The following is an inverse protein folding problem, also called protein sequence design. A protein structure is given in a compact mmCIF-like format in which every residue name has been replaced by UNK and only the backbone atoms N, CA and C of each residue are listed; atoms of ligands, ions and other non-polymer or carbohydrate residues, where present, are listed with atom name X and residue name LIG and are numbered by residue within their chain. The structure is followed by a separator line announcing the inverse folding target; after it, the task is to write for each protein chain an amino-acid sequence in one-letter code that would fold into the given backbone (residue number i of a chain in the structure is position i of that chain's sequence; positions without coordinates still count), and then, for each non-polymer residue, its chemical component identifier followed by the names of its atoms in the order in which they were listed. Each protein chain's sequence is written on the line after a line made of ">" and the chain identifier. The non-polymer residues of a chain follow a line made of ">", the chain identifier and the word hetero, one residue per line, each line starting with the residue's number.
data_IF_854102960190
#
_entry.id   IF_854102960190
#
_cell.length_a   1.000
_cell.length_b   1.000
_cell.length_c   1.000
_cell.angle_alpha   90.00
_cell.angle_beta   90.00
_cell.angle_gamma   90.00
#
_symmetry.space_group_name_H-M   'P 1'
#
loop_
_entity.id
_entity.type
_entity.pdbx_description
1 polymer ?
#
# COMPACT_ATOMS: atom_id res chain seq x y z
N UNK A 1 61.80 32.64 -25.53
CA UNK A 1 61.60 31.08 -25.93
C UNK A 1 60.18 31.37 -24.52
N UNK A 2 59.45 31.55 -25.78
CA UNK A 2 57.76 31.97 -24.41
C UNK A 2 57.13 30.44 -24.95
N UNK A 3 56.76 29.77 -23.89
CA UNK A 3 55.59 28.61 -23.74
C UNK A 3 54.72 28.67 -23.90
N UNK A 4 53.44 28.78 -25.00
CA UNK A 4 52.45 28.93 -24.77
C UNK A 4 51.41 27.45 -24.25
N UNK A 5 51.09 27.54 -23.11
CA UNK A 5 50.43 26.42 -22.64
C UNK A 5 48.93 26.18 -23.36
N UNK A 6 48.34 25.46 -24.05
CA UNK A 6 47.55 25.39 -24.64
C UNK A 6 46.20 24.56 -23.48
N UNK A 7 45.75 25.08 -22.44
CA UNK A 7 44.32 24.55 -21.79
C UNK A 7 43.01 24.21 -22.40
N UNK A 8 42.93 22.79 -22.86
CA UNK A 8 41.67 21.91 -23.66
C UNK A 8 41.01 21.96 -22.73
N UNK A 9 40.04 22.89 -22.39
CA UNK A 9 39.06 22.74 -21.89
C UNK A 9 37.96 21.55 -22.25
N UNK A 10 37.40 20.54 -21.88
CA UNK A 10 36.97 19.13 -21.79
C UNK A 10 35.44 19.70 -21.51
N UNK A 11 34.64 20.11 -22.47
CA UNK A 11 32.87 20.18 -22.54
C UNK A 11 32.27 19.21 -22.06
N UNK A 12 32.26 18.26 -20.72
CA UNK A 12 31.24 17.39 -20.65
C UNK A 12 30.22 17.56 -20.89
N UNK A 13 29.95 17.49 -21.86
CA UNK A 13 27.83 17.43 -22.69
C UNK A 13 27.39 16.33 -21.51
N UNK A 14 26.63 16.68 -20.79
CA UNK A 14 25.86 15.88 -20.19
C UNK A 14 24.57 15.75 -21.33
N UNK A 15 24.70 14.57 -21.40
CA UNK A 15 23.44 14.00 -22.79
C UNK A 15 22.64 14.08 -21.47
N UNK A 16 21.39 14.64 -21.60
CA UNK A 16 20.28 14.34 -20.72
C UNK A 16 19.63 12.91 -21.72
N UNK A 17 19.98 12.16 -21.27
CA UNK A 17 19.20 10.80 -22.12
C UNK A 17 17.63 11.17 -21.44
N UNK A 18 16.70 11.26 -22.36
CA UNK A 18 15.61 11.31 -22.22
C UNK A 18 14.95 10.30 -21.52
N UNK A 19 14.33 10.04 -20.85
CA UNK A 19 14.01 9.36 -19.79
C UNK A 19 12.48 8.89 -20.75
N UNK A 20 12.66 7.04 -21.26
CA UNK A 20 11.94 6.34 -22.05
C UNK A 20 10.17 6.38 -21.43
N UNK A 21 10.25 6.46 -19.97
CA UNK A 21 9.03 6.26 -19.47
C UNK A 21 8.37 7.59 -18.90
N UNK A 22 7.53 7.72 -18.47
CA UNK A 22 6.58 8.44 -17.74
C UNK A 22 6.40 8.23 -15.77
N UNK A 23 6.52 9.08 -14.82
CA UNK A 23 5.92 8.70 -13.59
C UNK A 23 4.74 9.26 -13.33
N UNK A 24 3.65 7.86 -13.16
CA UNK A 24 2.56 8.05 -12.49
C UNK A 24 2.32 8.13 -11.02
N UNK A 25 1.45 8.91 -10.09
CA UNK A 25 1.68 8.65 -8.50
C UNK A 25 0.30 8.03 -8.35
N UNK A 26 0.21 7.51 -7.37
CA UNK A 26 -1.07 6.79 -6.57
C UNK A 26 -0.41 7.83 -5.43
N UNK A 27 -1.40 9.20 -5.05
CA UNK A 27 -1.48 9.93 -4.06
C UNK A 27 -2.42 9.54 -2.51
N UNK A 28 -3.16 8.75 -3.08
CA UNK A 28 -4.70 8.41 -1.94
C UNK A 28 -5.39 9.89 -2.10
N UNK A 29 -5.18 10.62 -2.68
CA UNK A 29 -5.73 11.84 -2.81
C UNK A 29 -6.99 11.75 -3.16
N UNK A 30 -8.47 12.59 -3.01
CA UNK A 30 -9.68 12.54 -3.34
C UNK A 30 -9.72 13.15 -4.61
N UNK A 31 -9.14 14.12 -5.33
CA UNK A 31 -8.84 14.69 -6.55
C UNK A 31 -8.39 13.51 -7.47
N UNK A 32 -7.40 13.42 -7.05
CA UNK A 32 -6.92 11.58 -8.20
C UNK A 32 -7.86 10.53 -7.80
N UNK A 33 -9.10 10.53 -7.53
CA UNK A 33 -10.02 8.82 -7.41
C UNK A 33 -10.07 8.49 -8.66
N UNK A 34 -9.23 7.20 -9.40
CA UNK A 34 -9.19 7.06 -10.71
C UNK A 34 -9.99 5.89 -10.40
N UNK A 35 -10.82 5.34 -9.47
CA UNK A 35 -11.69 4.06 -9.56
C UNK A 35 -13.17 4.09 -9.99
N UNK A 36 -13.88 3.17 -10.53
CA UNK A 36 -15.44 3.36 -10.56
C UNK A 36 -16.02 3.25 -8.96
N UNK A 37 -16.72 4.18 -9.12
CA UNK A 37 -17.69 3.64 -8.05
C UNK A 37 -18.10 2.60 -7.57
N UNK A 38 -18.30 2.05 -6.14
CA UNK A 38 -19.00 0.62 -5.29
C UNK A 38 -19.96 0.99 -4.75
N UNK A 39 -20.89 0.17 -4.29
CA UNK A 39 -21.22 0.42 -2.72
C UNK A 39 -20.97 -1.15 -1.96
N UNK A 40 -20.30 -0.85 -0.69
CA UNK A 40 -19.86 -1.10 0.21
C UNK A 40 -20.99 -1.86 0.89
N UNK A 41 -21.71 -3.50 0.93
CA UNK A 41 -22.61 -3.47 1.87
C UNK A 41 -22.47 -3.77 2.79
N UNK A 42 -21.62 -4.24 3.45
CA UNK A 42 -21.34 -4.28 5.20
C UNK A 42 -21.83 -2.52 5.61
N UNK A 43 -21.80 -1.65 5.04
CA UNK A 43 -22.14 -0.21 5.59
C UNK A 43 -23.64 0.39 4.53
N UNK A 44 -23.72 0.17 3.76
CA UNK A 44 -24.33 0.41 2.73
C UNK A 44 -24.01 1.82 2.10
N UNK A 45 -22.76 1.87 1.81
CA UNK A 45 -22.04 3.22 2.04
C UNK A 45 -21.44 3.03 0.23
N UNK A 46 -21.75 3.96 -0.55
CA UNK A 46 -21.04 4.18 -1.64
C UNK A 46 -19.98 4.61 -1.60
N UNK A 47 -18.60 4.22 -2.61
CA UNK A 47 -17.38 4.57 -2.57
C UNK A 47 -16.86 5.17 -3.62
N UNK A 48 -16.85 6.39 -3.47
CA UNK A 48 -16.40 7.76 -5.01
C UNK A 48 -15.67 8.23 -4.78
N UNK A 49 -14.32 8.10 -3.79
CA UNK A 49 -13.32 8.92 -3.48
C UNK A 49 -12.71 8.19 -2.08
N UNK A 50 -10.97 8.79 -2.30
CA UNK A 50 -10.19 7.65 -1.02
C UNK A 50 -10.71 7.83 0.20
N UNK A 51 -11.45 8.91 0.35
CA UNK A 51 -11.84 9.44 1.88
C UNK A 51 -12.67 8.62 1.90
N UNK A 52 -13.98 8.00 1.39
CA UNK A 52 -15.09 7.32 1.81
C UNK A 52 -14.38 6.14 2.10
N UNK A 53 -13.40 5.27 2.00
CA UNK A 53 -12.74 4.41 2.71
C UNK A 53 -12.27 4.99 3.93
N UNK A 54 -12.21 5.54 4.33
CA UNK A 54 -11.87 5.89 5.92
C UNK A 54 -13.12 6.11 6.63
N UNK A 55 -14.14 5.95 6.63
CA UNK A 55 -15.18 6.84 7.43
C UNK A 55 -16.03 5.71 7.52
N UNK A 56 -15.68 4.12 8.48
CA UNK A 56 -16.70 3.44 9.37
C UNK A 56 -17.90 4.08 10.26
N UNK A 57 -18.75 4.19 9.91
CA UNK A 57 -20.16 4.94 10.90
C UNK A 57 -19.96 3.81 12.27
N UNK A 58 -19.99 2.51 12.01
CA UNK A 58 -20.11 1.86 13.49
C UNK A 58 -19.24 1.38 14.05
N UNK A 59 -17.49 1.44 13.64
CA UNK A 59 -16.14 1.61 14.48
C UNK A 59 -15.37 2.88 14.24
N UNK A 60 -15.66 3.55 13.81
CA UNK A 60 -14.58 5.11 13.83
C UNK A 60 -13.42 4.44 13.19
N UNK A 61 -13.39 4.68 11.72
CA UNK A 61 -11.74 4.53 11.24
C UNK A 61 -12.16 3.72 9.93
N UNK A 62 -10.74 3.42 9.44
CA UNK A 62 -11.11 2.72 8.14
C UNK A 62 -11.98 1.74 7.85
N UNK A 63 -12.48 1.54 6.22
CA UNK A 63 -13.66 0.51 6.59
C UNK A 63 -13.15 -0.64 6.38
N UNK A 64 -12.09 -1.23 7.66
CA UNK A 64 -11.32 -2.45 7.46
C UNK A 64 -12.27 -3.91 8.19
N UNK A 65 -13.36 -3.07 8.70
CA UNK A 65 -14.28 -4.13 9.92
C UNK A 65 -15.37 -5.05 9.01
N UNK A 66 -15.32 -5.05 7.58
CA UNK A 66 -16.01 -5.61 6.64
C UNK A 66 -16.15 -7.60 6.94
N UNK A 67 -16.99 -8.20 6.93
CA UNK A 67 -16.82 -9.07 7.40
C UNK A 67 -16.42 -10.58 6.30
N UNK A 68 -16.59 -9.79 5.34
CA UNK A 68 -16.41 -10.60 4.09
C UNK A 68 -15.40 -10.54 3.09
N UNK A 69 -14.30 -9.14 3.75
CA UNK A 69 -13.06 -9.06 2.73
C UNK A 69 -13.59 -7.97 1.83
N UNK A 70 -14.47 -7.65 1.55
CA UNK A 70 -15.13 -6.30 0.73
C UNK A 70 -14.49 -5.14 0.46
N UNK A 71 -13.65 -5.08 1.50
CA UNK A 71 -12.36 -3.69 1.50
C UNK A 71 -11.99 -3.93 0.31
N UNK A 72 -11.56 -2.87 -0.65
CA UNK A 72 -10.64 -2.96 -1.65
C UNK A 72 -11.04 -1.55 -2.13
N UNK A 73 -9.34 -1.14 -2.68
CA UNK A 73 -9.14 -0.38 -3.57
C UNK A 73 -8.73 -0.45 -4.94
N UNK A 74 -8.36 0.45 -5.78
CA UNK A 74 -8.04 0.36 -7.15
C UNK A 74 -7.55 1.25 -8.01
N UNK A 75 -6.57 2.31 -8.10
CA UNK A 75 -6.30 3.29 -8.88
C UNK A 75 -6.36 2.55 -10.77
N UNK A 76 -7.70 2.65 -10.87
CA UNK A 76 -8.03 1.92 -12.26
C UNK A 76 -7.32 2.83 -13.50
N UNK A 77 -7.03 4.24 -13.65
CA UNK A 77 -6.95 4.46 -14.65
C UNK A 77 -5.51 5.17 -14.43
N UNK A 78 -4.59 5.18 -13.30
CA UNK A 78 -3.54 6.32 -13.61
C UNK A 78 -2.27 4.97 -12.85
N UNK A 79 -2.03 4.63 -11.83
CA UNK A 79 -0.90 3.38 -11.73
C UNK A 79 -1.19 1.69 -11.94
N UNK A 80 -2.48 1.58 -11.85
CA UNK A 80 -2.97 0.10 -12.09
C UNK A 80 -2.76 -0.29 -10.82
N UNK A 81 -2.33 0.33 -9.85
CA UNK A 81 -2.19 -0.23 -8.54
C UNK A 81 -3.47 -0.88 -7.89
N UNK A 82 -3.67 -1.90 -7.20
CA UNK A 82 -4.79 -2.79 -6.14
C UNK A 82 -3.73 -3.11 -4.92
N UNK A 83 -4.60 -3.92 -4.33
CA UNK A 83 -3.79 -4.51 -2.75
C UNK A 83 -4.54 -5.93 -2.51
N UNK A 84 -3.82 -6.08 -1.76
CA UNK A 84 -4.36 -7.79 -0.69
C UNK A 84 -5.24 -7.00 0.19
N UNK A 85 -6.10 -7.63 0.89
CA UNK A 85 -7.08 -7.80 1.78
C UNK A 85 -6.91 -8.99 2.66
N UNK A 86 -6.79 -9.34 4.53
CA UNK A 86 -7.24 -10.44 4.87
C UNK A 86 -8.12 -10.35 5.74
N UNK A 87 -9.53 -10.49 5.25
CA UNK A 87 -10.98 -10.66 6.17
C UNK A 87 -10.69 -11.80 7.30
N UNK A 88 -11.46 -12.07 8.01
CA UNK A 88 -12.35 -10.89 8.50
C UNK A 88 -11.56 -9.70 9.76
N UNK A 89 -11.99 -8.64 9.93
CA UNK A 89 -11.58 -7.78 10.59
C UNK A 89 -10.40 -7.48 10.69
N UNK A 90 -9.66 -6.85 9.67
CA UNK A 90 -7.90 -6.57 9.30
C UNK A 90 -7.29 -7.66 9.90
N UNK A 91 -7.47 -8.71 9.26
CA UNK A 91 -6.43 -9.70 9.68
C UNK A 91 -5.01 -9.52 8.74
N UNK A 92 -5.11 -8.44 7.82
CA UNK A 92 -3.61 -7.82 7.43
C UNK A 92 -4.11 -7.34 5.93
N UNK A 93 -3.14 -6.45 4.92
CA UNK A 93 -3.58 -5.24 4.03
C UNK A 93 -3.27 -3.77 4.20
N UNK A 94 -4.07 -3.02 2.96
CA UNK A 94 -3.35 -2.28 2.92
C UNK A 94 -4.43 -1.30 3.29
N UNK A 95 -4.78 -0.15 3.96
CA UNK A 95 -6.20 0.56 4.42
C UNK A 95 -5.86 1.74 4.18
N UNK A 96 -6.63 2.81 3.57
CA UNK A 96 -6.79 4.29 3.37
C UNK A 96 -6.94 4.96 4.42
N UNK A 97 -6.36 6.10 5.28
CA UNK A 97 -6.50 6.54 6.43
C UNK A 97 -6.33 8.07 6.32
N UNK A 98 -6.82 8.71 7.07
CA UNK A 98 -6.66 10.24 7.19
C UNK A 98 -6.51 10.59 8.80
N UNK A 99 -6.02 9.47 10.02
CA UNK A 99 -5.45 10.05 11.21
C UNK A 99 -4.56 10.45 11.34
N UNK A 100 -4.74 11.20 12.20
CA UNK A 100 -3.20 11.89 12.38
C UNK A 100 -3.50 12.02 14.25
N UNK A 101 -2.36 11.34 14.95
CA UNK A 101 -2.28 12.02 16.27
C UNK A 101 -0.69 12.20 17.01
N UNK A 102 -0.80 13.98 17.39
CA UNK A 102 0.10 14.36 17.53
C UNK A 102 1.44 14.33 17.99
N UNK A 103 0.45 12.82 19.11
CA UNK A 103 1.57 11.72 19.99
C UNK A 103 1.21 10.62 20.45
N UNK A 104 2.26 9.78 20.30
CA UNK A 104 2.53 8.72 20.44
C UNK A 104 3.21 8.06 21.86
N UNK A 105 3.03 8.83 23.17
CA UNK A 105 3.33 8.91 24.13
C UNK A 105 2.62 8.11 25.18
N UNK A 106 2.28 7.67 26.07
CA UNK A 106 1.35 7.21 26.97
C UNK A 106 0.43 7.94 27.04
N UNK A 107 0.28 9.04 27.91
CA UNK A 107 -0.24 10.18 28.02
C UNK A 107 -1.59 10.59 26.89
N UNK A 108 -1.35 10.22 25.44
CA UNK A 108 -1.78 10.61 24.78
C UNK A 108 -2.50 9.13 23.70
N UNK A 109 -2.39 8.04 24.39
CA UNK A 109 -2.97 7.13 24.28
C UNK A 109 -4.50 7.13 24.35
N UNK A 110 -5.49 6.69 23.90
CA UNK A 110 -7.11 5.99 24.43
C UNK A 110 -6.97 5.25 25.62
N UNK A 111 -7.80 5.74 26.62
CA UNK A 111 -7.76 5.55 28.04
C UNK A 111 -8.56 3.64 28.01
N UNK A 112 -9.53 3.53 26.73
CA UNK A 112 -9.58 2.26 26.17
C UNK A 112 -8.82 1.72 25.32
N UNK A 113 -8.60 0.23 25.43
CA UNK A 113 -7.66 -0.63 24.29
C UNK A 113 -8.45 -0.81 23.10
N UNK A 114 -9.83 -0.62 23.26
CA UNK A 114 -10.43 -0.84 21.68
C UNK A 114 -10.60 0.45 20.92
N UNK A 115 -9.94 1.61 21.54
CA UNK A 115 -9.82 2.92 20.93
C UNK A 115 -8.62 2.85 19.55
N UNK A 116 -7.78 2.24 20.38
CA UNK A 116 -6.54 1.80 19.05
C UNK A 116 -6.59 2.14 17.76
N UNK A 117 -7.50 1.95 16.90
CA UNK A 117 -7.38 2.96 15.45
C UNK A 117 -7.10 4.03 15.11
N UNK A 118 -7.05 4.80 16.50
CA UNK A 118 -7.07 6.45 16.69
C UNK A 118 -5.16 6.73 16.22
N UNK A 119 -4.64 5.62 17.32
CA UNK A 119 -2.93 5.21 16.84
C UNK A 119 -2.52 4.52 15.51
N UNK A 120 -3.46 3.02 15.94
CA UNK A 120 -3.31 2.24 14.23
C UNK A 120 -3.10 2.43 13.15
N UNK A 121 -4.06 3.88 12.59
CA UNK A 121 -4.12 4.10 11.52
C UNK A 121 -3.34 5.46 11.49
N UNK A 122 -3.17 5.85 12.78
CA UNK A 122 -2.73 7.79 12.60
C UNK A 122 -1.24 7.46 12.63
N UNK A 123 -0.69 8.92 11.41
CA UNK A 123 0.62 8.98 11.73
C UNK A 123 0.49 10.36 12.34
N UNK A 124 1.93 11.06 13.04
CA UNK A 124 2.08 12.07 13.50
C UNK A 124 1.96 13.70 12.42
N UNK A 125 1.71 13.95 11.75
CA UNK A 125 1.40 14.52 10.62
C UNK A 125 0.65 14.82 9.53
N UNK A 126 -0.27 13.38 9.79
CA UNK A 126 -0.97 13.01 8.13
C UNK A 126 -0.40 12.84 7.11
N UNK A 127 -0.89 12.81 6.04
CA UNK A 127 -0.21 12.25 5.20
C UNK A 127 1.30 13.57 4.42
N UNK A 128 1.60 12.60 3.36
CA UNK A 128 3.26 13.41 2.98
C UNK A 128 3.13 14.17 2.26
N UNK A 129 3.72 15.25 2.69
CA UNK A 129 3.68 17.22 2.29
C UNK A 129 2.65 17.65 2.91
N UNK A 130 1.87 16.77 3.64
CA UNK A 130 1.00 17.70 3.65
C UNK A 130 -0.76 17.54 3.27
N UNK A 131 -0.78 16.19 2.19
CA UNK A 131 -1.72 15.60 1.75
C UNK A 131 -2.33 15.24 3.09
N UNK A 132 -3.74 14.76 2.77
CA UNK A 132 -4.80 14.40 3.64
C UNK A 132 -5.10 12.89 3.97
N UNK A 133 -4.66 12.21 2.77
CA UNK A 133 -4.86 10.56 2.95
C UNK A 133 -4.04 10.00 2.60
N UNK A 134 -3.24 8.90 3.08
CA UNK A 134 -2.25 8.06 2.43
C UNK A 134 -2.42 6.41 2.56
N UNK A 135 -1.79 5.66 2.85
CA UNK A 135 -2.21 3.96 3.02
C UNK A 135 -1.41 3.73 4.21
N UNK A 136 -2.17 2.75 4.96
CA UNK A 136 -1.34 2.00 6.10
C UNK A 136 -1.36 0.53 6.03
N UNK A 137 -0.15 -0.09 6.09
CA UNK A 137 0.07 -1.33 5.71
C UNK A 137 -0.29 -2.03 7.18
N UNK A 138 -0.98 -3.33 7.34
CA UNK A 138 -0.91 -4.17 8.03
C UNK A 138 -0.77 -5.89 8.07
N UNK A 139 0.47 -6.46 8.66
CA UNK A 139 1.27 -7.58 8.26
C UNK A 139 2.57 -8.08 8.25
N UNK A 140 2.95 -9.36 8.56
CA UNK A 140 4.43 -9.76 8.37
C UNK A 140 4.01 -11.18 8.05
N UNK A 141 5.12 -11.53 7.86
CA UNK A 141 5.38 -13.35 7.93
C UNK A 141 6.28 -13.54 8.90
N UNK A 142 5.89 -14.71 9.45
CA UNK A 142 6.43 -14.90 10.49
C UNK A 142 6.77 -17.06 10.50
N UNK A 143 8.02 -17.33 10.49
CA UNK A 143 7.95 -18.47 11.03
C UNK A 143 7.56 -19.35 11.65
N UNK A 144 7.13 -18.84 13.25
CA UNK A 144 6.77 -19.40 14.19
C UNK A 144 4.75 -19.40 13.94
N UNK A 145 4.13 -18.45 13.26
CA UNK A 145 3.12 -18.69 13.56
C UNK A 145 2.10 -18.75 11.91
N UNK A 146 2.19 -20.05 11.86
CA UNK A 146 1.42 -20.38 10.59
C UNK A 146 0.22 -19.78 10.50
N UNK A 147 -0.49 -18.62 10.38
CA UNK A 147 -1.55 -17.52 10.52
C UNK A 147 -0.98 -16.84 9.72
N UNK A 148 0.33 -16.47 9.54
CA UNK A 148 1.16 -15.38 8.93
C UNK A 148 2.28 -15.82 8.12
N UNK A 149 1.39 -16.38 7.06
CA UNK A 149 2.31 -17.08 6.16
C UNK A 149 2.91 -16.62 4.29
N UNK A 150 1.85 -15.71 4.60
CA UNK A 150 1.46 -14.67 3.05
C UNK A 150 1.94 -13.30 3.13
N UNK A 151 2.65 -12.63 2.42
CA UNK A 151 3.04 -11.07 2.15
C UNK A 151 1.59 -10.41 1.87
N UNK A 152 1.09 -9.21 2.86
CA UNK A 152 0.40 -8.53 2.19
C UNK A 152 1.00 -7.56 1.11
N UNK A 153 -0.26 -7.60 -0.41
CA UNK A 153 0.73 -7.23 -1.34
C UNK A 153 0.29 -5.73 -1.99
N UNK A 154 0.70 -5.35 -2.63
CA UNK A 154 0.40 -3.98 -3.89
C UNK A 154 0.71 -4.61 -4.83
N UNK A 155 -0.28 -4.34 -6.36
CA UNK A 155 -0.09 -5.14 -7.13
C UNK A 155 -0.52 -4.48 -8.28
N UNK A 156 -0.06 -5.18 -9.22
CA UNK A 156 -0.61 -4.71 -11.19
C UNK A 156 -1.82 -5.21 -10.92
N UNK A 157 -3.43 -4.50 -11.17
CA UNK A 157 -4.48 -5.23 -11.62
C UNK A 157 -4.32 -6.02 -12.69
N UNK A 158 -3.87 -5.60 -13.82
CA UNK A 158 -3.29 -6.08 -14.96
C UNK A 158 -2.20 -7.37 -15.45
N UNK A 159 -1.52 -7.19 -14.72
CA UNK A 159 -0.69 -8.83 -14.32
C UNK A 159 0.83 -8.67 -14.96
N UNK A 160 0.62 -7.09 -15.54
CA UNK A 160 2.22 -6.31 -16.20
C UNK A 160 3.21 -6.43 -15.23
N UNK A 161 4.56 -6.59 -15.43
CA UNK A 161 5.11 -5.83 -14.52
C UNK A 161 5.82 -4.67 -14.97
N UNK A 162 6.16 -3.97 -13.56
CA UNK A 162 6.24 -2.52 -14.19
C UNK A 162 7.53 -2.10 -12.53
N UNK A 163 8.20 -0.73 -13.07
CA UNK A 163 9.36 -0.47 -12.07
C UNK A 163 7.98 0.33 -11.12
N UNK A 164 8.30 0.07 -9.88
CA UNK A 164 7.64 1.17 -8.84
C UNK A 164 8.87 1.90 -8.50
N UNK A 165 8.74 3.29 -8.82
CA UNK A 165 10.00 3.76 -8.66
C UNK A 165 10.46 4.05 -7.43
N UNK A 166 9.76 4.78 -6.63
CA UNK A 166 9.53 5.05 -4.62
C UNK A 166 8.18 4.90 -4.77
N UNK A 167 8.58 4.89 -2.58
CA UNK A 167 6.99 5.51 -2.33
C UNK A 167 7.54 6.12 -1.01
N UNK A 168 7.06 6.90 -0.20
CA UNK A 168 7.43 8.17 0.98
C UNK A 168 6.81 7.03 1.83
N UNK A 169 7.28 6.42 2.92
CA UNK A 169 6.91 5.65 4.28
C UNK A 169 7.50 6.85 5.56
N UNK A 170 6.89 6.07 6.48
CA UNK A 170 7.17 6.17 8.04
C UNK A 170 6.29 5.58 9.15
N UNK A 171 6.96 5.73 10.43
CA UNK A 171 6.08 4.54 11.35
C UNK A 171 4.45 5.22 11.43
N UNK A 172 3.68 4.28 12.23
CA UNK A 172 2.62 5.11 12.92
C UNK A 172 2.85 5.40 14.14
N UNK A 173 1.97 6.04 14.76
CA UNK A 173 1.42 6.25 16.10
C UNK A 173 1.97 5.29 17.28
N UNK A 174 0.78 3.91 16.63
CA UNK A 174 0.88 2.37 17.45
C UNK A 174 2.26 1.79 17.38
N UNK A 175 3.45 2.02 16.22
CA UNK A 175 4.75 1.23 16.24
C UNK A 175 5.79 1.99 16.96
N UNK A 176 5.16 3.46 16.82
CA UNK A 176 6.32 4.71 17.80
C UNK A 176 5.90 4.41 19.14
N UNK A 177 5.11 3.91 19.35
CA UNK A 177 4.17 3.82 21.11
C UNK A 177 4.74 2.64 21.55
N UNK A 178 4.88 1.57 21.11
CA UNK A 178 5.70 0.47 21.30
C UNK A 178 7.01 0.07 21.46
N UNK A 179 7.74 0.86 20.30
CA UNK A 179 9.59 0.74 20.49
C UNK A 179 9.58 1.63 21.33
N UNK A 180 8.88 2.70 21.30
CA UNK A 180 9.81 3.62 22.17
C UNK A 180 9.73 3.70 23.98
N UNK A 181 8.21 3.27 24.30
CA UNK A 181 7.86 3.01 25.66
C UNK A 181 7.22 1.67 26.09
N UNK A 182 7.37 0.72 25.13
CA UNK A 182 6.71 -0.35 25.69
C UNK A 182 5.42 -0.60 25.46
N UNK A 183 4.82 -1.90 25.31
CA UNK A 183 3.02 -2.21 24.89
C UNK A 183 2.53 -3.10 25.68
N UNK A 184 3.41 -3.62 26.84
CA UNK A 184 3.19 -4.71 28.01
C UNK A 184 3.71 -6.47 27.43
N UNK A 185 3.89 -6.39 25.73
CA UNK A 185 4.16 -7.45 25.34
C UNK A 185 6.02 -7.53 24.85
N UNK A 186 5.85 -6.10 24.43
CA UNK A 186 7.59 -5.45 24.85
C UNK A 186 7.96 -4.43 25.43
N UNK A 187 9.45 -4.36 26.03
CA UNK A 187 10.17 -3.90 26.62
C UNK A 187 10.26 -2.30 25.67
N UNK A 188 10.69 -1.34 26.28
CA UNK A 188 11.21 0.08 25.55
C UNK A 188 12.30 -0.68 24.60
N UNK A 189 12.13 -0.36 23.31
CA UNK A 189 13.48 -0.85 22.81
C UNK A 189 14.91 -0.04 22.93
N UNK A 190 15.90 -0.50 22.58
CA UNK A 190 17.04 -0.70 23.17
C UNK A 190 17.88 0.73 21.83
N UNK A 191 19.09 0.96 22.29
CA UNK A 191 20.01 1.33 21.24
C UNK A 191 21.08 0.75 20.55
N UNK A 192 20.02 -0.78 20.45
CA UNK A 192 20.73 -2.19 19.34
C UNK A 192 19.83 -2.36 19.01
N UNK A 193 17.79 -2.19 18.95
CA UNK A 193 17.39 -2.72 18.76
C UNK A 193 16.84 -1.72 16.83
N UNK A 194 16.59 -3.24 16.07
CA UNK A 194 16.39 -2.71 14.73
C UNK A 194 15.02 -2.65 14.15
N UNK A 195 14.28 -2.03 13.50
CA UNK A 195 13.12 -2.40 13.03
C UNK A 195 12.98 -2.04 11.40
N UNK A 196 12.60 -2.78 10.17
CA UNK A 196 12.74 -2.57 9.39
C UNK A 196 11.36 -2.96 8.63
N UNK A 197 10.89 -2.31 7.37
CA UNK A 197 10.43 -2.97 6.53
C UNK A 197 11.19 -3.16 5.18
N UNK A 198 10.70 -5.02 4.67
CA UNK A 198 11.49 -5.42 3.57
C UNK A 198 10.45 -5.39 2.60
N UNK A 199 10.63 -5.35 0.92
CA UNK A 199 9.82 -4.79 0.40
C UNK A 199 10.59 -5.89 -0.82
N UNK A 200 9.06 -7.27 -0.98
CA UNK A 200 9.44 -8.51 -2.00
C UNK A 200 9.19 -8.13 -3.32
N UNK A 201 9.82 -8.22 -4.37
CA UNK A 201 9.47 -7.99 -5.59
C UNK A 201 8.93 -9.27 -6.37
N UNK A 202 8.12 -9.48 -6.48
CA UNK A 202 7.48 -11.12 -7.21
C UNK A 202 7.30 -10.83 -8.47
N UNK A 203 6.84 -12.04 -8.95
CA UNK A 203 6.98 -12.55 -10.44
C UNK A 203 5.00 -13.00 -10.74
N UNK A 204 5.22 -13.11 -11.84
CA UNK A 204 3.08 -13.10 -12.04
C UNK A 204 3.19 -14.39 -11.32
N UNK A 205 3.84 -15.09 -11.21
CA UNK A 205 3.66 -16.73 -10.38
C UNK A 205 3.46 -16.56 -8.68
N UNK A 206 3.77 -14.96 -8.22
CA UNK A 206 4.17 -14.81 -6.55
C UNK A 206 5.42 -15.14 -6.40
N UNK A 207 5.99 -15.65 -7.10
CA UNK A 207 8.03 -16.19 -6.93
C UNK A 207 8.72 -14.74 -6.55
N UNK A 208 9.27 -14.78 -5.82
CA UNK A 208 10.56 -13.55 -5.06
C UNK A 208 11.21 -13.62 -6.30
N UNK A 209 11.59 -12.28 -7.11
CA UNK A 209 12.81 -12.42 -8.07
C UNK A 209 13.69 -10.91 -7.45
N UNK A 210 12.94 -10.05 -6.44
CA UNK A 210 14.43 -9.21 -5.64
C UNK A 210 13.60 -8.56 -4.02
N UNK A 211 14.24 -8.20 -3.45
CA UNK A 211 13.83 -7.43 -2.29
C UNK A 211 14.79 -6.16 -1.98
N UNK A 212 14.62 -5.50 -1.16
CA UNK A 212 15.22 -4.23 -0.88
C UNK A 212 14.39 -4.24 0.85
N UNK A 213 15.29 -3.31 1.66
CA UNK A 213 14.73 -2.60 3.02
C UNK A 213 14.89 -0.87 3.15
N UNK A 214 13.96 -0.68 4.40
CA UNK A 214 13.83 0.14 4.61
C UNK A 214 13.84 0.32 6.16
N UNK A 215 14.86 0.92 7.22
CA UNK A 215 14.85 1.29 8.49
C UNK A 215 13.69 2.04 8.81
N UNK A 216 12.68 1.65 10.03
CA UNK A 216 12.05 2.23 10.87
C UNK A 216 12.47 2.84 11.81
N UNK A 217 13.20 2.19 12.50
CA UNK A 217 13.68 2.32 13.75
C UNK A 217 15.25 1.21 13.39
N UNK A 218 16.75 2.38 14.40
CA UNK A 218 17.98 1.90 14.07
C UNK A 218 18.52 2.45 15.72
N UNK A 219 17.88 2.26 16.62
CA UNK A 219 18.42 2.71 18.13
C UNK A 219 17.50 3.70 18.36
N UNK A 220 17.90 4.33 19.10
CA UNK A 220 16.79 5.77 19.97
C UNK A 220 17.02 6.93 19.19
N UNK A 221 18.49 6.59 18.89
CA UNK A 221 18.89 8.25 17.95
C UNK A 221 18.23 8.21 16.56
N UNK A 222 17.59 7.21 15.80
CA UNK A 222 17.88 6.86 14.52
C UNK A 222 16.32 6.30 14.30
N UNK A 223 15.41 7.18 14.95
CA UNK A 223 13.62 7.28 15.00
C UNK A 223 13.21 7.56 13.51
N UNK A 224 12.36 6.85 12.85
CA UNK A 224 11.50 7.87 12.08
C UNK A 224 10.03 8.17 12.20
N UNK A 225 10.23 9.29 11.98
CA UNK A 225 8.98 10.04 12.99
C UNK A 225 8.09 11.12 12.16
N UNK A 226 9.21 11.27 10.42
CA UNK A 226 8.73 12.12 9.39
C UNK A 226 8.36 10.95 7.87
N UNK A 227 7.98 11.53 7.22
CA UNK A 227 7.74 10.80 5.84
C UNK A 227 9.06 10.88 4.96
N UNK A 228 9.46 9.70 4.90
CA UNK A 228 10.74 9.22 4.07
C UNK A 228 10.79 8.86 2.62
N UNK A 229 11.86 9.03 2.16
CA UNK A 229 11.44 8.42 0.20
C UNK A 229 12.40 7.27 0.50
N UNK A 230 11.36 6.23 0.17
CA UNK A 230 12.50 4.99 -0.30
C UNK A 230 12.51 4.76 -1.94
N UNK A 231 13.46 4.54 -2.05
CA UNK A 231 13.65 3.69 -3.41
C UNK A 231 13.25 2.69 -3.74
N UNK A 232 12.43 2.07 -4.68
CA UNK A 232 12.05 0.63 -4.61
C UNK A 232 12.41 0.48 -6.29
N UNK A 233 12.97 1.20 -6.92
CA UNK A 233 13.28 1.37 -8.53
C UNK A 233 14.27 -0.02 -8.30
N UNK A 234 15.09 -0.57 -7.10
CA UNK A 234 16.02 -1.55 -7.14
C UNK A 234 15.23 -2.83 -7.22
N UNK A 235 14.52 -3.12 -7.61
CA UNK A 235 13.64 -4.26 -7.11
C UNK A 235 13.63 -4.52 -8.57
N UNK A 236 13.37 -3.71 -9.50
CA UNK A 236 13.63 -4.40 -10.90
C UNK A 236 11.65 -3.79 -11.61
N UNK A 237 11.34 -4.86 -12.45
CA UNK A 237 10.29 -4.79 -12.75
C UNK A 237 9.62 -6.25 -12.51
N UNK A 238 8.35 -5.92 -11.52
CA UNK A 238 7.78 -6.37 -10.92
C UNK A 238 6.57 -6.48 -11.04
N UNK A 239 5.68 -7.80 -10.79
CA UNK A 239 3.94 -7.63 -11.08
C UNK A 239 3.55 -7.36 -9.79
N UNK A 240 4.36 -7.61 -8.78
CA UNK A 240 3.96 -7.62 -7.53
C UNK A 240 4.81 -6.45 -6.00
N UNK A 241 4.59 -6.42 -5.12
CA UNK A 241 5.14 -6.06 -3.94
C UNK A 241 4.28 -6.39 -2.71
N UNK A 242 5.16 -7.63 -2.31
CA UNK A 242 5.07 -8.04 -0.89
C UNK A 242 5.96 -7.05 0.25
N UNK A 243 5.13 -6.60 1.32
CA UNK A 243 5.79 -6.53 2.37
C UNK A 243 5.59 -7.13 3.77
N UNK A 244 7.08 -7.27 4.66
CA UNK A 244 7.06 -7.51 5.71
C UNK A 244 7.76 -6.77 6.50
N UNK A 245 7.68 -7.04 8.16
CA UNK A 245 8.27 -5.88 9.21
C UNK A 245 8.90 -7.40 9.63
N UNK A 246 10.18 -6.87 10.07
CA UNK A 246 11.69 -7.65 10.48
C UNK A 246 12.32 -7.04 11.80
N UNK A 247 11.67 -7.28 12.82
CA UNK A 247 12.90 -6.48 14.24
C UNK A 247 14.21 -7.37 14.14
N UNK A 248 15.14 -7.00 15.14
CA UNK A 248 16.05 -7.55 16.12
C UNK A 248 15.82 -8.56 16.80
N UNK A 249 16.28 -9.54 17.62
CA UNK A 249 16.03 -10.69 18.28
C UNK A 249 14.99 -10.13 19.50
N UNK A 250 15.47 -9.15 19.76
CA UNK A 250 14.75 -8.22 21.62
C UNK A 250 13.03 -7.77 21.12
N UNK A 251 12.79 -7.94 20.01
CA UNK A 251 11.44 -7.38 19.47
C UNK A 251 10.44 -9.10 19.25
N UNK A 252 11.11 -10.49 19.31
CA UNK A 252 10.61 -11.77 19.18
C UNK A 252 10.29 -12.02 20.08
N UNK A 253 9.45 -12.70 20.10
CA UNK A 253 8.91 -13.59 21.24
C UNK A 253 8.80 -15.03 21.62
N UNK A 254 7.95 -15.77 22.27
CA UNK A 254 7.31 -17.24 22.23
C UNK A 254 6.43 -17.13 21.07
N UNK A 255 5.99 -16.05 20.91
CA UNK A 255 4.82 -15.80 19.52
C UNK A 255 5.24 -14.95 18.46
N UNK A 256 6.59 -15.26 17.91
CA UNK A 256 7.36 -14.47 16.79
C UNK A 256 6.90 -12.96 17.42
N UNK A 257 7.38 -12.13 16.02
CA UNK A 257 7.41 -10.70 15.98
C UNK A 257 6.36 -10.67 17.37
N UNK A 258 6.69 -9.62 18.34
CA UNK A 258 5.95 -8.64 19.31
C UNK A 258 5.70 -7.42 18.83
N UNK A 259 6.60 -6.63 17.83
CA UNK A 259 6.35 -5.47 17.69
C UNK A 259 5.02 -5.43 16.75
N UNK A 260 4.30 -4.06 16.18
CA UNK A 260 3.35 -4.10 15.72
C UNK A 260 3.59 -4.08 14.05
N UNK A 261 2.91 -5.22 13.41
CA UNK A 261 3.60 -5.27 12.12
C UNK A 261 2.71 -4.25 11.28
N UNK A 262 3.24 -3.02 11.37
CA UNK A 262 2.51 -1.65 11.10
C UNK A 262 3.68 -0.80 10.00
N UNK A 263 3.34 -0.34 8.96
CA UNK A 263 3.94 1.04 8.79
C UNK A 263 2.83 2.01 7.78
N UNK A 264 3.02 3.44 7.67
CA UNK A 264 2.56 3.93 6.37
C UNK A 264 3.07 4.46 5.17
N UNK A 265 2.64 4.48 4.05
CA UNK A 265 3.04 4.49 2.47
C UNK A 265 2.02 5.47 2.18
N UNK A 266 2.85 6.53 1.59
CA UNK A 266 1.68 7.67 0.43
C UNK A 266 2.82 8.03 -0.69
N UNK A 267 2.37 8.52 -2.20
CA UNK A 267 3.20 8.62 -3.28
C UNK A 267 3.83 7.89 -3.74
N UNK A 268 3.16 6.72 -4.03
CA UNK A 268 3.61 5.58 -4.58
C UNK A 268 3.99 6.14 -5.83
N UNK A 269 5.07 6.12 -6.73
CA UNK A 269 5.56 6.46 -7.97
C UNK A 269 5.79 5.21 -8.79
N UNK A 270 5.16 5.06 -9.94
CA UNK A 270 5.24 3.79 -10.87
C UNK A 270 5.48 4.22 -12.35
N UNK A 271 6.60 3.66 -12.77
CA UNK A 271 7.14 4.11 -14.09
C UNK A 271 6.19 3.31 -15.51
N UNK A 272 5.54 4.26 -16.38
CA UNK A 272 5.14 3.74 -17.85
C UNK A 272 6.11 4.39 -18.81
N UNK A 273 6.03 3.20 -19.21
CA UNK A 273 6.63 3.29 -20.93
C UNK A 273 5.71 4.33 -21.02
N UNK A 274 6.29 5.39 -21.94
CA UNK A 274 5.52 6.15 -23.18
C UNK A 274 5.33 5.78 -24.34
N UNK A 275 5.41 4.36 -24.42
CA UNK A 275 4.94 3.60 -25.95
C UNK A 275 3.67 2.92 -25.77
N UNK A 276 3.74 2.61 -23.95
CA UNK A 276 2.70 1.56 -23.70
C UNK A 276 1.28 2.77 -23.65
N UNK A 277 1.43 3.17 -24.84
CA UNK A 277 -0.17 3.97 -25.16
C UNK A 277 -1.32 3.16 -25.32
N UNK A 278 -1.18 1.79 -24.65
CA UNK A 278 -2.69 0.62 -24.87
C UNK A 278 -3.32 0.49 -23.69
N UNK A 279 -3.58 1.03 -22.72
CA UNK A 279 -4.09 0.99 -21.43
C UNK A 279 -5.35 2.01 -21.06
N UNK A 280 -4.89 3.25 -21.96
CA UNK A 280 -6.30 4.14 -21.90
C UNK A 280 -7.12 4.94 -22.05
N UNK A 281 -7.05 4.75 -23.79
CA UNK A 281 -7.72 5.82 -24.88
C UNK A 281 -8.47 4.14 -25.44
N UNK A 282 -8.28 2.80 -25.41
CA UNK A 282 -9.33 2.12 -25.53
C UNK A 282 -10.15 1.41 -24.93
N UNK A 283 -10.17 1.60 -23.58
CA UNK A 283 -11.38 0.97 -22.73
C UNK A 283 -12.20 1.84 -23.03
N UNK A 284 -12.48 1.80 -24.51
CA UNK A 284 -14.74 1.71 -24.46
C UNK A 284 -15.05 1.14 -23.62
N UNK A 285 -15.24 0.92 -22.73
CA UNK A 285 -16.41 -0.26 -21.62
C UNK A 285 -17.29 0.12 -22.33
N UNK A 286 -17.86 -1.21 -23.52
CA UNK A 286 -18.89 -1.59 -24.49
C UNK A 286 -20.03 -1.10 -22.79
N UNK A 287 -20.96 -0.26 -23.01
CA UNK A 287 -21.94 0.08 -21.90
C UNK A 287 -22.74 -1.32 -22.17
N UNK A 288 -22.14 -2.08 -21.06
CA UNK A 288 -22.57 -3.45 -21.45
C UNK A 288 -24.06 -3.47 -20.30
N UNK A 289 -24.91 -3.40 -21.18
CA UNK A 289 -26.33 -3.15 -21.02
C UNK A 289 -26.42 -4.66 -20.62
N UNK A 290 -25.60 -5.39 -19.77
CA UNK A 290 -25.73 -6.93 -19.42
C UNK A 290 -26.48 -7.23 -18.03
N UNK A 291 -27.28 -6.95 -17.48
CA UNK A 291 -28.08 -7.30 -16.61
C UNK A 291 -28.05 -8.55 -15.93
N UNK A 292 -26.91 -8.85 -14.87
CA UNK A 292 -27.20 -10.11 -13.89
C UNK A 292 -28.61 -10.52 -13.70
N UNK A 293 -28.81 -12.11 -13.38
CA UNK A 293 -30.08 -12.11 -12.78
C UNK A 293 -29.83 -13.83 -12.60
N UNK A 294 -30.87 -13.73 -11.76
CA UNK A 294 -30.64 -15.40 -11.06
C UNK A 294 -32.27 -15.74 -11.76
N UNK A 295 -31.68 -16.94 -12.53
CA UNK A 295 -33.04 -17.95 -13.38
C UNK A 295 -32.07 -19.43 -12.98
N UNK A 296 -33.60 -20.27 -12.80
CA UNK A 296 -32.46 -21.68 -12.54
C UNK A 296 -31.79 -21.43 -11.11
N UNK A 297 -32.19 -21.04 -10.25
CA UNK A 297 -30.69 -21.03 -9.32
C UNK A 297 -29.55 -20.71 -9.65
N UNK A 298 -29.19 -20.33 -11.02
CA UNK A 298 -27.66 -19.89 -11.35
C UNK A 298 -28.15 -18.46 -12.05
N UNK A 299 -26.51 -17.72 -11.32
CA UNK A 299 -26.76 -16.45 -12.25
C UNK A 299 -26.00 -16.66 -13.51
N UNK A 300 -27.17 -16.05 -14.66
CA UNK A 300 -26.98 -15.74 -15.70
C UNK A 300 -26.77 -14.06 -15.93
N UNK A 301 -26.33 -13.71 -17.49
CA UNK A 301 -25.78 -12.39 -18.07
C UNK A 301 -26.90 -12.33 -18.74
N UNK A 302 -28.18 -11.58 -19.05
CA UNK A 302 -28.58 -10.99 -20.32
C UNK A 302 -28.33 -9.85 -20.75
N UNK A 303 -27.49 -9.78 -22.17
CA UNK A 303 -26.74 -8.73 -22.59
C UNK A 303 -27.79 -9.29 -24.15
N UNK A 304 -28.21 -7.87 -24.50
CA UNK A 304 -28.73 -7.47 -26.40
C UNK A 304 -29.57 -8.61 -26.34
N UNK A 305 -30.62 -9.68 -25.21
CA UNK A 305 -31.67 -10.31 -25.58
C UNK A 305 -31.28 -11.57 -25.18
N UNK A 306 -29.85 -12.09 -25.48
CA UNK A 306 -29.41 -13.06 -24.98
C UNK A 306 -29.04 -13.70 -23.47
N UNK A 307 -28.91 -14.61 -23.34
CA UNK A 307 -28.62 -15.32 -22.36
C UNK A 307 -27.42 -15.72 -21.77
N UNK A 308 -26.29 -15.37 -21.21
CA UNK A 308 -24.79 -16.25 -21.25
C UNK A 308 -24.83 -16.56 -19.64
N UNK A 309 -24.07 -17.92 -19.34
CA UNK A 309 -23.05 -18.33 -17.79
C UNK A 309 -22.42 -17.15 -17.34
N UNK A 310 -22.07 -16.99 -16.34
CA UNK A 310 -20.87 -16.45 -16.46
C UNK A 310 -19.60 -16.61 -16.74
N UNK A 311 -19.42 -18.06 -17.74
CA UNK A 311 -18.29 -18.08 -17.87
C UNK A 311 -18.53 -17.75 -19.44
N UNK A 312 -19.48 -16.76 -20.04
CA UNK A 312 -19.80 -16.36 -21.27
C UNK A 312 -20.30 -17.03 -22.36
N UNK A 313 -20.65 -18.33 -22.11
CA UNK A 313 -21.08 -19.25 -22.96
C UNK A 313 -23.12 -18.98 -23.21
N UNK A 314 -22.76 -18.32 -24.55
CA UNK A 314 -24.79 -18.73 -24.63
C UNK A 314 -25.75 -19.44 -24.07
N UNK A 315 -26.65 -19.28 -23.80
CA UNK A 315 -27.47 -20.43 -22.86
C UNK A 315 -28.80 -20.53 -24.32
N UNK A 316 -29.05 -21.54 -25.23
CA UNK A 316 -30.17 -21.47 -25.88
C UNK A 316 -31.56 -21.56 -25.27
#
# INVERSE_FOLDING_TARGET
>A
MKKSIFLAALCLANVALAQDYELRTLTFEDADAHFTPYTLDYANKTISTWSDLVDDAQYNGPLTYTAEGVYTWYDAQNTLLTHSFTAPYWGGGHAISNFTNPGYAPENLPEDVYGWYEIQFATLNGGNNGSKNFCVHNGYVDDYNSAYTTYQTIAFADGKARVIDHMYVTNICYTLNSLVYGDGFNPPATDTTTFHIVAIGQDANGNEISRTSFALYLGKDSVVTTWQKWDLSVLGEVVSVGFNLVGSADLYGDWGLNAPGYFAYDDVAVRFDKNDQTAVNNLVVPSSNGKKMLMNGQIVILREGKTYTIMGQELK
#
